data_IF_634343897319
#
_entry.id   IF_634343897319
#
_cell.length_a   1.000
_cell.length_b   1.000
_cell.length_c   1.000
_cell.angle_alpha   90.00
_cell.angle_beta   90.00
_cell.angle_gamma   90.00
#
_symmetry.space_group_name_H-M   'P 1'
#
loop_
_entity.id
_entity.type
_entity.pdbx_description
1 polymer ?
#
# COMPACT_ATOMS: atom_id res chain seq x y z
N UNK A 1 12.44 -14.06 10.76
CA UNK A 1 12.22 -14.16 9.33
C UNK A 1 13.31 -13.51 8.71
N UNK A 2 13.57 -14.55 7.59
CA UNK A 2 14.89 -13.60 7.07
C UNK A 2 14.19 -12.62 5.93
N UNK A 3 15.15 -11.74 5.46
CA UNK A 3 14.87 -10.12 4.32
C UNK A 3 14.72 -11.25 2.87
N UNK A 4 14.44 -10.29 2.20
CA UNK A 4 14.79 -10.83 0.50
C UNK A 4 15.97 -10.86 0.42
N UNK A 5 16.92 -9.71 0.72
CA UNK A 5 18.54 -9.80 0.82
C UNK A 5 19.05 -10.33 2.00
N UNK A 6 20.10 -11.47 2.22
CA UNK A 6 20.72 -11.71 3.15
C UNK A 6 21.23 -10.56 3.91
N UNK A 7 22.15 -9.75 3.26
CA UNK A 7 22.49 -8.30 3.51
C UNK A 7 21.55 -7.42 4.55
N UNK A 8 20.23 -7.37 4.21
CA UNK A 8 19.12 -6.98 4.93
C UNK A 8 18.63 -7.65 6.15
N UNK A 9 19.48 -8.97 6.18
CA UNK A 9 18.61 -9.35 7.99
C UNK A 9 18.68 -8.96 9.23
N UNK A 10 19.88 -8.17 9.20
CA UNK A 10 20.47 -7.61 10.61
C UNK A 10 19.28 -6.58 10.58
N UNK A 11 19.44 -5.82 9.78
CA UNK A 11 18.96 -4.40 9.61
C UNK A 11 17.04 -4.54 9.91
N UNK A 12 16.69 -5.64 9.13
CA UNK A 12 15.69 -5.90 9.11
C UNK A 12 15.13 -6.28 11.15
N UNK A 13 15.89 -7.29 11.85
CA UNK A 13 16.12 -7.36 12.78
C UNK A 13 15.77 -6.16 13.87
N UNK A 14 16.61 -5.39 13.55
CA UNK A 14 16.64 -4.08 14.24
C UNK A 14 15.79 -3.25 14.10
N UNK A 15 15.37 -3.17 12.81
CA UNK A 15 13.70 -2.48 12.69
C UNK A 15 12.26 -3.10 13.54
N UNK A 16 12.17 -4.26 13.27
CA UNK A 16 11.38 -5.24 13.74
C UNK A 16 11.28 -4.56 15.08
N UNK A 17 12.36 -4.99 15.92
CA UNK A 17 12.48 -4.60 17.50
C UNK A 17 12.01 -3.46 17.47
N UNK A 18 12.40 -2.19 17.27
CA UNK A 18 12.06 -1.08 17.13
C UNK A 18 11.01 -0.85 17.17
N UNK A 19 9.82 -0.77 15.77
CA UNK A 19 9.23 -1.44 14.99
C UNK A 19 7.74 -2.10 16.10
N UNK A 20 7.95 -2.80 16.80
CA UNK A 20 7.33 -3.77 17.58
C UNK A 20 7.05 -3.03 18.78
N UNK A 21 7.83 -2.39 19.76
CA UNK A 21 8.08 -1.72 20.87
C UNK A 21 7.01 -0.31 20.54
N UNK A 22 7.29 -0.04 19.53
CA UNK A 22 6.82 1.56 19.25
C UNK A 22 5.43 1.38 18.92
N UNK A 23 5.18 0.14 18.12
CA UNK A 23 3.76 -0.22 17.67
C UNK A 23 3.05 -0.39 18.80
N UNK A 24 3.04 -1.12 20.06
CA UNK A 24 3.07 -1.60 20.85
C UNK A 24 2.55 -0.41 22.20
N UNK A 25 3.32 0.43 22.47
CA UNK A 25 3.71 1.29 23.65
C UNK A 25 3.03 2.83 22.97
N UNK A 26 3.45 3.14 21.70
CA UNK A 26 2.65 4.18 21.32
C UNK A 26 1.53 4.44 20.08
N UNK A 27 2.11 3.72 19.20
CA UNK A 27 0.91 4.01 18.20
C UNK A 27 -0.68 3.08 18.55
N UNK A 28 -0.73 2.15 19.13
CA UNK A 28 -1.91 1.94 19.82
C UNK A 28 -2.32 2.43 20.81
N UNK A 29 -1.69 3.30 21.69
CA UNK A 29 -1.74 4.16 22.66
C UNK A 29 -2.37 5.81 22.46
N UNK A 30 -2.27 5.70 20.45
CA UNK A 30 -2.42 6.98 19.68
C UNK A 30 -1.74 8.05 19.81
N UNK A 31 -0.02 7.46 20.27
CA UNK A 31 0.46 8.72 20.09
C UNK A 31 1.52 7.91 18.78
N UNK A 32 1.33 8.83 17.27
CA UNK A 32 1.96 8.18 16.17
C UNK A 32 3.20 8.63 15.94
N UNK A 33 4.34 9.22 16.37
CA UNK A 33 5.14 10.02 16.52
C UNK A 33 5.95 8.51 15.74
N UNK A 34 6.80 8.71 14.79
CA UNK A 34 7.40 7.53 13.99
C UNK A 34 8.45 8.00 14.03
N UNK A 35 9.33 9.00 14.80
CA UNK A 35 10.45 9.61 14.97
C UNK A 35 11.53 8.53 15.65
N UNK A 36 11.25 7.48 16.51
CA UNK A 36 12.75 6.09 17.13
C UNK A 36 12.75 5.78 16.17
N UNK A 37 12.00 4.84 15.08
CA UNK A 37 12.34 3.58 14.15
C UNK A 37 12.85 4.27 12.74
N UNK A 38 12.28 5.42 12.30
CA UNK A 38 12.34 6.29 11.34
C UNK A 38 13.95 5.86 10.48
N UNK A 39 15.12 6.37 11.06
CA UNK A 39 16.66 6.17 10.55
C UNK A 39 16.79 4.73 10.18
N UNK A 40 16.17 3.87 11.28
CA UNK A 40 16.59 2.45 11.16
C UNK A 40 15.59 1.58 9.59
N UNK A 41 14.64 2.58 10.01
CA UNK A 41 13.29 1.96 8.52
C UNK A 41 14.26 2.51 6.92
N UNK A 42 14.70 3.76 7.02
CA UNK A 42 15.23 4.50 6.08
C UNK A 42 16.11 3.31 5.38
N UNK A 43 17.49 3.19 6.32
CA UNK A 43 18.33 2.14 6.19
C UNK A 43 17.79 0.91 5.31
N UNK A 44 17.07 0.35 6.06
CA UNK A 44 16.62 -1.01 5.49
C UNK A 44 15.53 -0.97 4.54
N UNK A 45 14.67 -0.09 4.27
CA UNK A 45 14.14 0.16 2.93
C UNK A 45 15.08 0.66 2.11
N UNK A 46 15.97 1.26 2.04
CA UNK A 46 17.20 1.18 0.81
C UNK A 46 18.15 -0.07 0.68
N UNK A 47 18.59 -0.81 1.40
CA UNK A 47 18.38 -2.35 1.22
C UNK A 47 17.91 -3.02 0.70
N UNK A 48 16.34 -3.05 0.55
CA UNK A 48 15.29 -3.65 0.56
C UNK A 48 15.34 -3.09 -1.08
N UNK A 49 15.14 -2.21 -1.30
CA UNK A 49 14.94 -1.91 -2.80
C UNK A 49 15.91 -1.92 -3.91
N UNK A 50 17.53 -2.44 -3.30
CA UNK A 50 18.48 -2.72 -3.59
C UNK A 50 18.28 -4.33 -4.56
N UNK A 51 18.21 -4.97 -3.12
CA UNK A 51 17.59 -6.11 -3.48
C UNK A 51 16.65 -6.42 -4.28
N UNK A 52 15.08 -6.23 -4.34
CA UNK A 52 14.26 -5.99 -5.17
C UNK A 52 14.74 -5.80 -6.72
N UNK A 53 15.85 -4.97 -7.11
CA UNK A 53 16.04 -4.67 -7.95
C UNK A 53 16.85 -5.64 -8.55
N UNK A 54 17.66 -6.17 -8.41
CA UNK A 54 18.50 -7.47 -8.29
C UNK A 54 17.91 -8.52 -8.61
N UNK A 55 16.80 -8.87 -7.71
CA UNK A 55 16.07 -10.02 -7.99
C UNK A 55 14.52 -9.65 -9.51
N UNK A 56 14.67 -8.61 -9.62
CA UNK A 56 14.10 -8.42 -11.12
C UNK A 56 12.64 -8.65 -10.47
N UNK A 57 11.90 -7.58 -9.25
CA UNK A 57 10.57 -8.06 -8.68
C UNK A 57 10.16 -6.45 -8.97
N UNK A 58 9.08 -6.11 -9.84
CA UNK A 58 8.73 -4.95 -10.11
C UNK A 58 7.92 -4.36 -9.02
N UNK A 59 8.01 -3.49 -8.06
CA UNK A 59 7.21 -3.08 -7.08
C UNK A 59 5.99 -1.57 -7.12
N UNK A 60 6.57 -1.43 -8.43
CA UNK A 60 5.66 -0.13 -8.52
C UNK A 60 3.90 -0.50 -9.20
N UNK A 61 3.35 -1.30 -9.53
CA UNK A 61 2.36 -1.53 -9.18
C UNK A 61 1.52 -1.35 -8.01
N UNK A 62 2.18 -2.21 -6.99
CA UNK A 62 2.22 -1.78 -5.86
C UNK A 62 2.03 -0.80 -5.24
N UNK A 63 3.14 0.27 -5.37
CA UNK A 63 3.07 1.56 -4.67
C UNK A 63 1.73 2.88 -5.07
N UNK A 64 1.53 2.25 -6.43
CA UNK A 64 0.27 3.10 -7.11
C UNK A 64 -1.04 2.63 -6.67
N UNK A 65 -1.16 1.52 -6.01
CA UNK A 65 -1.75 0.88 -5.69
C UNK A 65 -1.62 1.29 -4.17
N UNK A 66 -2.19 2.03 -3.06
CA UNK A 66 -2.23 2.79 -2.02
C UNK A 66 -3.06 1.57 -1.28
N UNK A 67 -2.62 0.94 -0.75
CA UNK A 67 -3.78 -0.11 0.31
C UNK A 67 -4.53 0.60 0.97
N UNK A 68 -5.07 1.74 1.04
CA UNK A 68 -6.01 2.96 2.19
C UNK A 68 -7.10 1.97 1.72
N UNK A 69 -7.30 1.42 2.75
CA UNK A 69 -8.88 0.19 3.01
C UNK A 69 -10.04 0.85 2.93
N UNK A 70 -10.22 2.09 2.65
CA UNK A 70 -11.74 3.05 2.64
C UNK A 70 -11.98 3.69 1.30
N UNK A 71 -11.66 3.68 -0.34
CA UNK A 71 -12.06 3.99 -1.41
C UNK A 71 -12.36 2.86 -2.40
N UNK A 72 -12.27 1.70 -2.24
CA UNK A 72 -12.50 0.68 -3.38
C UNK A 72 -13.68 0.09 -3.77
N UNK A 73 -14.41 0.29 -2.14
CA UNK A 73 -16.19 0.00 -2.24
C UNK A 73 -16.91 0.72 -2.81
N UNK A 74 -16.43 2.47 -2.73
CA UNK A 74 -17.99 3.29 -3.01
C UNK A 74 -17.88 3.68 -4.41
N UNK A 75 -16.71 3.07 -5.38
CA UNK A 75 -17.48 3.19 -6.83
C UNK A 75 -17.97 2.43 -7.65
N UNK A 76 -18.34 0.96 -6.73
CA UNK A 76 -19.31 -0.07 -7.46
C UNK A 76 -20.73 0.39 -6.75
N UNK A 77 -20.77 1.49 -6.09
CA UNK A 77 -22.32 1.32 -5.75
C UNK A 77 -23.08 3.21 -6.48
N UNK A 78 -22.24 3.24 -7.16
CA UNK A 78 -22.77 4.75 -8.14
C UNK A 78 -23.11 4.72 -9.20
N UNK A 79 -22.62 3.69 -10.20
CA UNK A 79 -23.15 3.75 -11.59
C UNK A 79 -23.86 2.66 -12.06
N UNK A 80 -24.75 2.43 -11.49
CA UNK A 80 -26.01 1.31 -11.56
C UNK A 80 -26.82 2.17 -11.81
N UNK A 81 -27.28 3.33 -11.54
CA UNK A 81 -28.80 4.63 -11.62
C UNK A 81 -28.27 5.12 -12.82
N UNK A 82 -27.95 4.84 -14.10
CA UNK A 82 -27.75 6.12 -15.32
C UNK A 82 -27.36 5.11 -16.31
N UNK A 83 -28.20 3.99 -16.57
CA UNK A 83 -28.07 3.43 -17.88
C UNK A 83 -29.69 2.36 -17.90
N UNK A 84 -30.36 2.99 -18.29
CA UNK A 84 -31.44 2.28 -19.07
C UNK A 84 -32.60 3.15 -19.71
N UNK A 85 -32.18 3.74 -20.49
CA UNK A 85 -33.72 3.83 -21.61
C UNK A 85 -32.62 4.84 -23.18
N UNK A 86 -31.68 4.25 -23.39
CA UNK A 86 -31.92 5.24 -24.57
C UNK A 86 -31.61 3.57 -25.63
N UNK A 87 -33.02 3.98 -26.16
CA UNK A 87 -33.26 3.00 -27.97
C UNK A 87 -34.24 3.21 -28.59
N UNK A 88 -34.42 4.03 -29.60
CA UNK A 88 -35.16 5.13 -30.23
C UNK A 88 -36.29 3.99 -30.91
N UNK A 89 -37.06 4.71 -32.17
CA UNK A 89 -38.21 4.08 -32.66
C UNK A 89 -38.07 5.13 -33.76
N UNK A 90 -38.17 5.31 -34.86
CA UNK A 90 -38.77 6.00 -36.08
C UNK A 90 -39.38 5.32 -37.01
N UNK A 91 -40.66 6.15 -36.63
CA UNK A 91 -41.47 5.46 -37.57
C UNK A 91 -42.04 6.72 -38.06
N UNK A 92 -42.41 6.93 -39.51
CA UNK A 92 -42.86 8.21 -40.41
C UNK A 92 -44.18 8.66 -40.43
N UNK A 93 -44.45 9.95 -40.97
CA UNK A 93 -45.20 9.74 -41.91
C UNK A 93 -46.90 10.47 -41.37
N UNK A 94 -47.46 11.54 -41.06
CA UNK A 94 -48.35 12.08 -41.73
C UNK A 94 -48.87 13.75 -41.60
#
# INVERSE_FOLDING_TARGET
MNSIGENCNELKSKYDQCFNTWFSEKFLKGDKDDTPCKSLFQTYQKCVQEALTLHQIDIKDLKTNHIDGTEFEKKSAYSDSKNKNDNGTSEKES
#
